data_IF_412643370266
#
_entry.id   IF_412643370266
#
_cell.length_a   1.000
_cell.length_b   1.000
_cell.length_c   1.000
_cell.angle_alpha   90.00
_cell.angle_beta   90.00
_cell.angle_gamma   90.00
#
_symmetry.space_group_name_H-M   'P 1'
#
loop_
_entity.id
_entity.type
_entity.pdbx_description
1 polymer ?
#
# COMPACT_ATOMS: atom_id res chain seq x y z
N UNK A 1 -0.06 -21.58 -6.25
CA UNK A 1 1.15 -20.51 -5.62
C UNK A 1 2.41 -20.75 -5.65
N UNK A 2 3.05 -21.92 -4.88
CA UNK A 2 4.51 -22.36 -4.40
C UNK A 2 5.19 -22.90 -5.71
N UNK A 3 4.35 -23.42 -6.90
CA UNK A 3 5.35 -23.42 -7.93
C UNK A 3 5.53 -22.55 -9.06
N UNK A 4 5.06 -21.39 -8.63
CA UNK A 4 5.48 -20.33 -9.85
C UNK A 4 6.98 -19.88 -9.74
N UNK A 5 8.32 -20.67 -8.61
CA UNK A 5 9.20 -20.54 -8.59
C UNK A 5 9.66 -21.76 -8.57
N UNK A 6 10.43 -22.23 -9.60
CA UNK A 6 10.99 -23.90 -9.43
C UNK A 6 12.39 -23.13 -9.24
N UNK A 7 13.03 -24.17 -8.14
CA UNK A 7 14.24 -23.65 -7.89
C UNK A 7 15.45 -25.14 -8.11
N UNK A 8 16.65 -25.65 -8.52
CA UNK A 8 17.10 -26.74 -8.46
C UNK A 8 18.97 -26.01 -8.03
N UNK A 9 19.70 -27.30 -7.98
CA UNK A 9 20.80 -27.05 -7.46
C UNK A 9 21.45 -26.86 -6.31
N UNK A 10 20.49 -26.72 -5.27
CA UNK A 10 21.07 -26.48 -3.99
C UNK A 10 20.84 -27.77 -2.96
N UNK A 11 20.99 -27.51 -1.60
CA UNK A 11 20.80 -28.27 -0.36
C UNK A 11 19.51 -28.40 0.13
N UNK A 12 18.77 -29.39 0.92
CA UNK A 12 17.59 -29.75 1.71
C UNK A 12 17.42 -28.32 2.21
N UNK A 13 18.07 -27.95 2.96
CA UNK A 13 17.96 -27.05 4.29
C UNK A 13 17.55 -25.24 3.36
N UNK A 14 18.50 -25.08 1.64
CA UNK A 14 18.41 -24.30 1.18
C UNK A 14 16.68 -23.78 0.97
N UNK A 15 16.47 -25.32 -0.01
CA UNK A 15 14.93 -25.99 0.00
C UNK A 15 13.97 -25.59 1.01
N UNK A 16 14.28 -26.19 2.34
CA UNK A 16 13.38 -25.92 3.32
C UNK A 16 13.05 -24.62 3.29
N UNK A 17 14.10 -23.69 3.50
CA UNK A 17 14.60 -21.80 4.07
C UNK A 17 13.65 -21.52 2.93
N UNK A 18 13.61 -21.47 1.22
CA UNK A 18 13.31 -20.97 0.05
C UNK A 18 11.60 -20.87 0.39
N UNK A 19 10.91 -22.36 0.52
CA UNK A 19 9.82 -22.56 0.30
C UNK A 19 8.43 -22.14 1.80
N UNK A 20 9.54 -22.09 2.81
CA UNK A 20 9.34 -21.62 3.92
C UNK A 20 8.83 -20.20 3.81
N UNK A 21 9.98 -19.79 3.66
CA UNK A 21 9.72 -18.01 3.08
C UNK A 21 8.99 -17.23 2.13
N UNK A 22 8.76 -18.41 1.03
CA UNK A 22 7.63 -18.14 -0.25
C UNK A 22 6.53 -18.43 0.49
N UNK A 23 6.04 -19.40 1.06
CA UNK A 23 4.64 -19.41 1.71
C UNK A 23 4.46 -18.04 2.46
N UNK A 24 5.34 -18.12 3.43
CA UNK A 24 5.11 -16.49 4.25
C UNK A 24 4.75 -15.58 3.46
N UNK A 25 5.50 -15.37 2.19
CA UNK A 25 5.53 -14.15 1.38
C UNK A 25 4.00 -13.66 0.74
N UNK A 26 2.88 -15.31 1.12
CA UNK A 26 1.68 -15.72 0.27
C UNK A 26 0.53 -15.55 1.18
N UNK A 27 0.41 -15.05 2.38
CA UNK A 27 -0.36 -14.84 3.46
C UNK A 27 -1.19 -13.37 3.64
N UNK A 28 -0.36 -12.55 3.36
CA UNK A 28 -0.80 -11.34 3.49
C UNK A 28 -0.49 -10.26 2.57
N UNK A 29 -1.36 -8.96 2.02
CA UNK A 29 -2.68 -9.17 3.33
C UNK A 29 -3.31 -9.91 2.37
N UNK A 30 -4.20 -10.00 3.73
CA UNK A 30 -5.11 -11.17 3.65
C UNK A 30 -6.69 -10.83 3.04
N UNK A 31 -7.30 -11.72 2.25
CA UNK A 31 -8.39 -11.50 1.85
C UNK A 31 -9.74 -10.77 2.91
N UNK A 32 -10.12 -9.71 2.14
CA UNK A 32 -10.80 -9.38 3.17
C UNK A 32 -12.57 -8.83 2.89
N UNK A 33 -12.97 -10.19 1.75
CA UNK A 33 -14.04 -9.66 1.14
C UNK A 33 -15.12 -11.42 0.86
N UNK A 34 -16.07 -10.95 0.61
CA UNK A 34 -16.77 -12.85 0.85
C UNK A 34 -17.21 -12.35 -0.61
N UNK A 35 -17.74 -13.95 -1.00
CA UNK A 35 -19.00 -13.94 -2.23
C UNK A 35 -20.46 -14.04 -1.45
N UNK A 36 -20.99 -13.44 -2.47
CA UNK A 36 -22.62 -13.56 -2.14
C UNK A 36 -23.33 -14.48 -3.27
N UNK A 37 -24.77 -15.46 -2.54
CA UNK A 37 -24.96 -16.15 -3.22
C UNK A 37 -25.40 -15.90 -4.84
N UNK A 38 -24.78 -14.69 -5.46
CA UNK A 38 -25.04 -14.67 -6.38
C UNK A 38 -24.05 -14.46 -7.73
N UNK A 39 -22.28 -14.51 -6.77
CA UNK A 39 -21.43 -14.78 -7.13
C UNK A 39 -21.02 -13.28 -7.23
N UNK A 40 -21.19 -12.29 -6.64
CA UNK A 40 -20.58 -10.78 -6.45
C UNK A 40 -19.72 -10.55 -5.36
N UNK A 41 -18.68 -9.68 -5.33
CA UNK A 41 -17.85 -9.57 -4.12
C UNK A 41 -18.17 -8.80 -3.59
N UNK A 42 -18.39 -8.93 -2.37
CA UNK A 42 -18.48 -7.69 -1.47
C UNK A 42 -17.56 -7.64 -0.08
N UNK A 43 -17.77 -6.71 0.56
CA UNK A 43 -16.95 -6.79 1.85
C UNK A 43 -17.04 -5.98 2.87
N UNK A 44 -17.08 -6.20 4.53
CA UNK A 44 -17.49 -5.41 5.59
C UNK A 44 -16.25 -4.29 4.99
N UNK A 45 -16.91 -3.04 5.22
CA UNK A 45 -15.53 -1.88 5.17
C UNK A 45 -14.80 -1.98 6.78
N UNK A 46 -13.68 -2.27 6.94
CA UNK A 46 -13.17 -1.88 8.17
C UNK A 46 -13.13 -0.38 8.45
N UNK A 47 -13.54 0.48 7.70
CA UNK A 47 -13.32 2.19 7.66
C UNK A 47 -14.70 2.51 8.03
N UNK A 48 -15.88 1.99 7.28
CA UNK A 48 -17.06 3.04 7.92
C UNK A 48 -18.05 2.04 8.19
N UNK A 49 -17.89 0.75 8.43
CA UNK A 49 -18.52 -0.39 9.05
C UNK A 49 -20.00 -0.74 7.90
N UNK A 50 -19.76 -0.17 6.84
CA UNK A 50 -21.31 -0.56 5.73
C UNK A 50 -20.47 -1.99 4.98
N UNK A 51 -21.67 -2.72 4.26
CA UNK A 51 -21.23 -3.28 3.18
C UNK A 51 -21.16 -2.90 1.97
N UNK A 52 -20.06 -3.66 1.43
CA UNK A 52 -20.28 -2.37 -0.08
C UNK A 52 -19.50 -3.35 -1.26
N UNK A 53 -19.83 -2.99 -2.50
CA UNK A 53 -18.86 -4.15 -3.26
C UNK A 53 -17.74 -3.89 -3.85
N UNK A 54 -17.55 -5.17 -4.16
CA UNK A 54 -15.55 -5.10 -4.49
C UNK A 54 -14.61 -5.47 -3.49
N UNK A 55 -13.79 -5.51 -3.78
CA UNK A 55 -12.38 -6.16 -3.61
C UNK A 55 -12.32 -5.37 -1.85
N UNK A 56 -11.58 -6.49 -0.90
CA UNK A 56 -10.72 -5.51 0.19
C UNK A 56 -10.13 -6.20 0.68
N UNK A 57 -8.85 -5.85 1.11
CA UNK A 57 -7.93 -6.89 1.99
C UNK A 57 -7.27 -5.91 3.01
N UNK A 58 -6.43 -6.42 3.74
CA UNK A 58 -5.95 -5.59 4.78
C UNK A 58 -5.08 -6.62 5.89
N UNK A 59 -4.06 -5.73 7.63
CA UNK A 59 -3.43 -6.81 7.79
C UNK A 59 -2.19 -7.09 7.28
N UNK A 60 -2.04 -6.15 6.67
CA UNK A 60 -0.09 -5.49 6.47
C UNK A 60 -0.14 -3.96 6.47
N UNK A 61 1.14 -4.12 6.72
CA UNK A 61 2.32 -2.34 7.86
C UNK A 61 2.68 -2.56 5.97
N UNK A 62 2.38 -1.21 4.95
CA UNK A 62 3.61 -0.80 3.78
C UNK A 62 4.67 -0.47 4.15
N UNK A 63 5.16 0.14 5.52
CA UNK A 63 6.43 0.68 5.79
C UNK A 63 7.61 -0.69 6.31
N UNK A 64 6.78 -2.06 6.09
CA UNK A 64 6.99 -3.12 6.03
C UNK A 64 7.33 -3.20 4.63
N UNK A 65 6.02 -3.74 4.12
CA UNK A 65 5.89 -4.59 2.86
C UNK A 65 6.48 -4.06 1.69
N UNK A 66 6.13 -2.43 1.52
CA UNK A 66 6.59 -2.11 0.02
C UNK A 66 8.06 -2.22 -0.61
N UNK A 67 8.67 -2.58 0.04
CA UNK A 67 10.24 -2.79 -0.15
C UNK A 67 10.74 -4.18 -1.17
N UNK A 68 9.77 -5.28 -0.65
CA UNK A 68 9.81 -6.49 -1.56
C UNK A 68 8.34 -7.39 -1.49
N UNK A 69 8.00 -6.82 -0.80
CA UNK A 69 6.41 -8.13 -0.81
C UNK A 69 5.55 -7.89 -1.94
N UNK A 70 5.45 -6.17 -1.65
CA UNK A 70 4.71 -5.96 -3.18
C UNK A 70 5.29 -6.22 -4.54
N UNK A 71 6.54 -5.81 -4.62
CA UNK A 71 7.42 -5.95 -5.32
C UNK A 71 7.07 -7.22 -5.96
N UNK A 72 7.42 -8.59 -5.22
CA UNK A 72 7.62 -9.84 -5.31
C UNK A 72 6.05 -10.12 -5.85
N UNK A 73 4.52 -9.58 -5.06
CA UNK A 73 3.70 -10.45 -5.96
C UNK A 73 3.18 -9.41 -7.59
N UNK A 74 3.80 -7.87 -7.47
CA UNK A 74 3.81 -7.65 -9.36
C UNK A 74 4.44 -8.59 -9.85
N UNK A 75 6.01 -9.27 -9.72
CA UNK A 75 6.60 -9.97 -10.52
C UNK A 75 5.63 -11.37 -10.63
N UNK A 76 5.51 -12.07 -9.38
CA UNK A 76 4.79 -13.53 -9.59
C UNK A 76 3.45 -13.76 -8.84
N UNK A 77 2.33 -13.02 -8.63
CA UNK A 77 1.74 -12.84 -8.88
C UNK A 77 1.03 -12.04 -8.97
N UNK A 78 0.44 -11.11 -10.14
CA UNK A 78 0.38 -9.65 -10.51
C UNK A 78 -1.60 -9.68 -10.46
N UNK A 79 -2.36 -11.00 -10.75
CA UNK A 79 -3.39 -11.19 -10.52
C UNK A 79 -4.40 -10.81 -8.71
N UNK A 80 -3.33 -11.49 -8.12
CA UNK A 80 -3.61 -11.26 -6.54
C UNK A 80 -3.09 -9.26 -6.26
N UNK A 81 -2.16 -8.87 -6.40
CA UNK A 81 -1.52 -7.35 -6.84
C UNK A 81 -2.77 -7.17 -7.06
N UNK A 82 -3.40 -6.98 -8.30
CA UNK A 82 -4.94 -6.23 -9.26
C UNK A 82 -5.69 -6.37 -8.36
N UNK A 83 -6.54 -7.09 -7.57
CA UNK A 83 -7.54 -7.40 -6.38
C UNK A 83 -7.11 -6.42 -5.17
N UNK A 84 -5.61 -6.77 -5.29
CA UNK A 84 -5.48 -5.69 -3.65
C UNK A 84 -5.22 -4.24 -4.03
N UNK A 85 -4.94 -3.76 -5.75
CA UNK A 85 -4.92 -2.50 -5.46
C UNK A 85 -5.96 -1.64 -5.76
N UNK A 86 -7.50 -2.78 -6.06
CA UNK A 86 -8.95 -2.47 -6.50
C UNK A 86 -9.48 -2.34 -4.35
N UNK A 87 -8.95 -3.04 -3.59
CA UNK A 87 -9.10 -2.76 -2.50
C UNK A 87 -8.15 -1.63 -1.60
N UNK A 88 -7.18 -1.30 -1.96
CA UNK A 88 -6.80 0.18 -1.68
C UNK A 88 -7.46 1.01 -2.49
N UNK A 89 -8.06 0.80 -3.39
CA UNK A 89 -9.07 2.05 -4.04
C UNK A 89 -10.51 2.69 -3.31
N UNK A 90 -11.07 1.02 -2.62
CA UNK A 90 -12.42 1.19 -2.03
C UNK A 90 -11.70 1.56 -0.65
N UNK A 91 -10.28 1.23 0.09
CA UNK A 91 -9.81 1.68 1.22
C UNK A 91 -10.14 3.51 0.91
N UNK A 92 -9.49 4.16 0.04
CA UNK A 92 -9.28 5.64 0.20
C UNK A 92 -11.37 6.37 -0.27
N UNK A 93 -12.07 5.60 -1.05
CA UNK A 93 -13.35 6.31 -0.97
C UNK A 93 -14.07 5.53 0.07
N UNK A 94 -14.28 5.18 0.90
CA UNK A 94 -14.64 4.58 2.23
C UNK A 94 -13.96 5.34 3.50
N UNK A 95 -12.55 5.46 3.60
CA UNK A 95 -11.88 6.37 4.77
C UNK A 95 -11.68 8.03 4.22
N UNK A 96 -11.09 7.96 2.81
CA UNK A 96 -10.41 9.17 2.55
C UNK A 96 -9.55 9.20 2.98
N UNK A 97 -8.55 8.16 2.76
CA UNK A 97 -7.28 8.41 2.81
C UNK A 97 -6.36 6.77 2.59
N UNK A 98 -5.48 6.24 1.56
CA UNK A 98 -4.71 5.27 1.83
C UNK A 98 -4.40 4.74 2.94
N UNK A 99 -4.27 3.27 3.14
CA UNK A 99 -4.10 2.82 4.28
C UNK A 99 -2.39 2.49 4.73
N UNK A 100 -1.74 3.40 5.53
CA UNK A 100 -0.39 2.62 5.78
C UNK A 100 0.02 1.45 7.04
N UNK A 101 -0.91 1.39 7.72
CA UNK A 101 -0.75 0.39 8.64
C UNK A 101 -2.45 -0.12 8.59
N UNK A 102 -3.15 -1.56 8.37
CA UNK A 102 -4.18 -1.58 8.66
C UNK A 102 -4.25 -3.03 9.30
N UNK A 103 -5.51 -2.89 10.22
CA UNK A 103 -6.00 -4.23 10.69
C UNK A 103 -6.87 -3.97 11.69
N UNK A 104 -8.47 -3.95 11.45
CA UNK A 104 -8.66 -4.42 9.92
C UNK A 104 -8.30 -3.12 9.46
N UNK A 105 -9.07 -1.71 10.09
CA UNK A 105 -8.59 -0.44 9.77
C UNK A 105 -7.66 0.25 9.90
N UNK A 106 -7.47 1.54 9.85
CA UNK A 106 -6.20 2.18 10.08
C UNK A 106 -5.77 2.40 11.25
N UNK A 107 -4.51 1.92 11.85
CA UNK A 107 -4.07 1.59 12.87
C UNK A 107 -3.18 2.37 13.42
N UNK A 108 -2.58 3.16 14.44
CA UNK A 108 -1.72 3.90 14.21
C UNK A 108 -0.41 2.90 14.69
N UNK A 109 0.55 2.70 13.57
CA UNK A 109 1.43 1.66 13.63
C UNK A 109 2.29 1.81 12.51
N UNK A 110 3.57 2.38 12.68
CA UNK A 110 5.24 2.71 12.30
C UNK A 110 4.93 4.14 10.93
N UNK A 111 5.45 4.54 10.22
CA UNK A 111 5.90 5.98 9.69
C UNK A 111 6.14 6.28 7.98
N UNK A 112 6.36 7.14 7.56
CA UNK A 112 6.31 7.34 5.99
C UNK A 112 5.13 7.24 5.59
N UNK A 113 4.72 7.26 3.95
CA UNK A 113 4.02 7.68 3.19
C UNK A 113 3.57 6.26 1.77
N UNK A 114 4.43 5.39 2.32
CA UNK A 114 5.04 4.28 1.55
C UNK A 114 3.88 3.40 1.16
N UNK A 115 2.77 3.68 1.20
CA UNK A 115 1.17 3.36 0.22
C UNK A 115 1.54 4.12 -1.18
N UNK A 116 2.22 5.23 -1.30
CA UNK A 116 2.63 5.46 -2.70
C UNK A 116 3.48 4.98 -3.43
N UNK A 117 4.67 4.44 -2.74
CA UNK A 117 5.74 3.00 -3.62
C UNK A 117 4.45 2.17 -3.83
N UNK A 118 3.55 1.35 -3.37
CA UNK A 118 3.30 0.42 -3.16
C UNK A 118 2.00 0.16 -4.57
N UNK A 119 1.49 1.83 -4.28
CA UNK A 119 0.53 2.02 -5.37
C UNK A 119 1.25 2.31 -6.66
N UNK A 120 2.45 3.21 -6.26
CA UNK A 120 3.50 3.64 -7.90
C UNK A 120 4.12 2.27 -8.63
N UNK A 121 4.32 1.42 -8.08
CA UNK A 121 5.36 0.17 -8.18
C UNK A 121 4.01 -0.61 -9.03
N UNK A 122 2.77 -0.41 -8.42
CA UNK A 122 2.12 -1.40 -9.62
C UNK A 122 1.18 -0.58 -10.38
N UNK A 123 0.97 0.51 -10.80
CA UNK A 123 0.99 1.08 -11.94
C UNK A 123 1.79 1.43 -12.69
N UNK A 124 2.99 1.46 -12.49
CA UNK A 124 4.42 1.57 -13.55
C UNK A 124 4.08 0.23 -13.86
N UNK A 125 4.01 -0.62 -13.07
CA UNK A 125 3.81 -2.51 -13.90
C UNK A 125 2.97 -2.86 -14.37
N UNK A 126 1.87 -2.04 -14.48
CA UNK A 126 0.81 -2.48 -15.08
C UNK A 126 -0.27 -3.41 -14.59
N UNK A 127 -0.05 -3.42 -13.50
CA UNK A 127 -0.81 -4.31 -13.00
C UNK A 127 -2.33 -3.86 -11.72
N UNK A 128 -2.38 -2.70 -11.96
CA UNK A 128 -3.40 -1.60 -11.33
C UNK A 128 -4.46 -1.92 -12.61
N UNK A 129 -5.85 -2.04 -11.90
CA UNK A 129 -7.33 -2.14 -12.96
C UNK A 129 -7.31 -0.89 -13.82
N UNK A 130 -7.28 -0.44 -14.87
CA UNK A 130 -7.62 0.67 -15.64
C UNK A 130 -8.75 1.64 -14.75
N UNK A 131 -9.76 1.50 -14.27
CA UNK A 131 -10.70 1.76 -13.88
C UNK A 131 -10.34 2.59 -12.68
N UNK A 132 -9.24 2.48 -12.03
CA UNK A 132 -8.75 2.33 -10.38
C UNK A 132 -7.53 3.11 -10.04
N UNK A 133 -6.53 3.55 -11.15
CA UNK A 133 -5.48 4.33 -11.63
C UNK A 133 -6.11 5.82 -11.16
N UNK A 134 -7.05 6.56 -11.66
CA UNK A 134 -7.68 7.73 -11.27
C UNK A 134 -7.56 8.24 -9.65
N UNK A 135 -7.88 7.17 -9.47
CA UNK A 135 -8.41 7.64 -7.60
C UNK A 135 -7.13 7.05 -6.96
N UNK A 136 -6.59 5.95 -7.40
CA UNK A 136 -5.70 5.79 -6.75
C UNK A 136 -4.23 7.09 -6.75
N UNK A 137 -4.23 7.55 -8.00
CA UNK A 137 -3.07 8.55 -8.07
C UNK A 137 -3.54 9.99 -7.65
N UNK A 138 -4.84 9.93 -7.59
CA UNK A 138 -5.61 11.15 -6.57
C UNK A 138 -5.25 10.88 -4.84
N UNK A 139 -5.54 9.76 -4.31
CA UNK A 139 -5.14 9.53 -3.35
C UNK A 139 -3.84 9.48 -2.82
N UNK A 140 -3.09 9.17 -3.29
CA UNK A 140 -1.76 9.41 -3.20
C UNK A 140 -1.44 10.84 -3.15
N UNK A 141 -1.95 11.67 -4.05
CA UNK A 141 -1.48 13.03 -3.68
C UNK A 141 -2.48 13.88 -2.56
N UNK A 142 -3.78 13.37 -2.05
CA UNK A 142 -4.11 13.89 -1.04
C UNK A 142 -3.65 13.91 0.14
N UNK A 143 -2.57 12.44 0.07
CA UNK A 143 -2.00 12.07 1.49
C UNK A 143 -0.98 12.87 1.66
N UNK A 144 -0.44 13.72 0.84
CA UNK A 144 0.87 14.74 0.65
C UNK A 144 0.42 16.20 1.43
N UNK A 145 -0.85 15.93 2.11
CA UNK A 145 -1.54 17.35 2.51
C UNK A 145 -2.21 16.90 3.64
N UNK A 146 -2.55 15.83 3.77
CA UNK A 146 -3.66 15.80 4.97
C UNK A 146 -2.63 14.12 5.57
N UNK A 147 -3.02 13.92 7.17
CA UNK A 147 -2.94 13.15 8.16
C UNK A 147 -4.24 13.06 8.95
N UNK A 148 -4.74 11.67 9.05
CA UNK A 148 -5.99 11.09 9.64
C UNK A 148 -6.01 11.76 11.18
N UNK A 149 -6.65 12.11 11.58
CA UNK A 149 -7.31 13.08 12.37
C UNK A 149 -7.01 12.20 13.81
N UNK A 150 -7.33 10.52 14.37
CA UNK A 150 -6.90 10.01 15.10
C UNK A 150 -5.75 9.18 14.97
N UNK A 151 -5.36 8.90 13.17
CA UNK A 151 -4.13 8.14 13.28
C UNK A 151 -3.13 8.38 12.89
N UNK A 152 -2.36 8.82 13.62
CA UNK A 152 -1.43 9.75 12.88
C UNK A 152 -0.07 9.11 11.82
N UNK A 153 -0.30 8.02 12.06
CA UNK A 153 0.87 7.05 11.06
C UNK A 153 0.07 7.08 9.50
N UNK A 154 -1.13 7.33 9.34
CA UNK A 154 -2.19 7.24 7.98
C UNK A 154 -2.27 8.88 7.81
N UNK A 155 -1.59 9.10 6.29
CA UNK A 155 -1.23 10.37 5.80
C UNK A 155 0.07 10.78 5.69
N UNK A 156 0.32 12.03 5.91
CA UNK A 156 2.01 12.42 6.41
C UNK A 156 1.82 13.45 7.64
N UNK A 157 1.49 12.99 8.64
CA UNK A 157 2.22 13.58 9.86
C UNK A 157 3.39 14.50 9.81
N UNK A 158 3.29 15.72 9.66
CA UNK A 158 4.28 16.66 10.10
C UNK A 158 3.85 17.55 7.97
N UNK A 159 3.58 17.03 7.49
CA UNK A 159 3.36 17.48 6.28
C UNK A 159 3.47 19.06 5.79
N UNK A 160 3.41 19.87 6.49
CA UNK A 160 3.13 21.37 6.79
C UNK A 160 4.24 21.52 6.56
N UNK A 161 5.21 21.51 7.77
CA UNK A 161 6.69 21.35 8.20
C UNK A 161 7.28 20.58 6.53
N UNK A 162 7.10 19.64 6.38
CA UNK A 162 7.91 18.91 5.14
C UNK A 162 7.63 19.71 3.88
N UNK A 163 5.96 20.06 3.70
CA UNK A 163 6.24 21.33 1.95
C UNK A 163 6.49 22.45 2.40
N UNK A 164 6.89 22.96 3.26
CA UNK A 164 7.45 24.38 3.35
C UNK A 164 8.90 24.63 3.64
N UNK A 165 9.44 23.60 4.20
CA UNK A 165 10.84 23.68 4.62
C UNK A 165 11.71 22.38 3.70
N UNK A 166 11.07 21.66 3.27
CA UNK A 166 11.74 20.34 2.33
C UNK A 166 11.79 19.27 4.00
N UNK A 167 11.75 19.48 4.72
CA UNK A 167 11.93 18.74 6.18
C UNK A 167 11.20 18.60 6.97
N UNK A 168 10.93 17.81 7.96
CA UNK A 168 10.54 17.73 8.99
C UNK A 168 11.57 17.95 10.43
N UNK A 169 10.98 19.42 11.18
CA UNK A 169 12.34 20.03 12.59
C UNK A 169 12.11 18.51 13.61
N UNK A 170 13.29 18.89 13.89
CA UNK A 170 13.76 18.01 15.04
C UNK A 170 13.02 18.55 16.96
N UNK A 171 12.73 19.69 16.62
CA UNK A 171 12.29 20.39 18.34
C UNK A 171 11.13 21.10 17.96
N UNK A 172 9.87 20.39 16.66
CA UNK A 172 8.72 21.03 16.55
C UNK A 172 7.61 19.57 17.01
N UNK A 173 8.24 18.57 18.47
CA UNK A 173 7.34 17.76 18.91
C UNK A 173 7.13 16.43 18.24
N UNK A 174 7.62 16.26 17.14
CA UNK A 174 7.21 15.25 15.66
C UNK A 174 8.57 14.08 15.85
N UNK A 175 8.25 13.31 16.46
CA UNK A 175 9.24 11.91 16.65
C UNK A 175 9.10 11.05 15.24
N UNK A 176 11.02 10.53 15.04
CA UNK A 176 10.90 10.03 13.82
C UNK A 176 11.30 11.07 12.50
N UNK A 177 11.38 12.30 13.23
CA UNK A 177 11.32 13.18 12.03
C UNK A 177 12.19 13.28 10.53
N UNK A 178 13.40 12.57 11.10
CA UNK A 178 14.48 12.36 10.01
C UNK A 178 14.09 10.76 9.25
N UNK A 179 13.35 10.31 9.55
CA UNK A 179 12.66 8.86 9.03
C UNK A 179 11.89 8.87 8.17
N UNK A 180 10.70 9.71 8.69
CA UNK A 180 9.47 10.46 7.90
C UNK A 180 9.92 11.06 6.56
N UNK A 181 10.85 12.37 7.07
CA UNK A 181 11.40 13.03 6.07
C UNK A 181 12.01 11.99 4.95
N UNK A 182 13.09 11.49 4.79
CA UNK A 182 13.27 10.42 4.04
C UNK A 182 12.49 9.50 3.72
N UNK A 183 11.57 8.56 3.68
CA UNK A 183 10.56 7.96 3.26
C UNK A 183 9.29 8.90 2.47
N UNK A 184 9.06 10.42 3.18
CA UNK A 184 8.42 11.27 2.30
C UNK A 184 8.90 11.33 1.20
N UNK A 185 10.45 11.92 0.71
CA UNK A 185 11.30 12.09 -0.42
C UNK A 185 11.15 11.21 -1.11
N UNK A 186 11.35 9.60 -0.63
CA UNK A 186 11.25 8.70 -1.85
C UNK A 186 9.57 8.72 -2.35
N UNK A 187 8.95 8.68 -1.29
CA UNK A 187 7.21 8.75 -1.68
C UNK A 187 6.78 9.48 -2.93
N UNK A 188 7.65 10.73 -2.32
CA UNK A 188 7.19 12.05 -3.70
C UNK A 188 8.19 11.79 -4.80
N UNK A 189 8.83 10.65 -4.87
CA UNK A 189 9.76 10.54 -6.07
C UNK A 189 8.53 9.07 -7.09
N UNK A 190 8.27 8.30 -6.22
CA UNK A 190 7.04 7.51 -6.19
C UNK A 190 6.08 8.07 -6.53
N UNK A 191 5.46 9.12 -6.51
CA UNK A 191 4.14 9.75 -7.23
C UNK A 191 4.69 11.20 -8.69
N UNK A 192 5.94 11.16 -8.45
CA UNK A 192 6.75 11.96 -9.58
C UNK A 192 6.78 10.82 -10.58
N UNK A 193 6.78 10.02 -10.22
CA UNK A 193 7.13 8.43 -12.00
C UNK A 193 5.68 8.35 -12.12
N UNK A 194 4.57 8.32 -11.27
CA UNK A 194 3.48 7.89 -12.09
C UNK A 194 2.90 8.91 -12.55
N UNK A 195 3.01 10.72 -11.95
CA UNK A 195 2.54 11.69 -12.95
C UNK A 195 3.21 11.25 -14.14
N UNK A 196 4.58 11.39 -14.09
CA UNK A 196 4.89 11.34 -15.64
C UNK A 196 4.41 10.15 -16.62
N UNK A 197 4.34 9.18 -16.00
CA UNK A 197 3.71 8.55 -16.61
C UNK A 197 1.85 8.71 -17.33
N UNK A 198 1.66 9.36 -16.61
CA UNK A 198 0.11 10.01 -16.79
C UNK A 198 -0.10 11.09 -17.44
N UNK A 199 1.29 11.68 -18.07
CA UNK A 199 0.93 13.06 -18.70
C UNK A 199 0.92 14.05 -17.94
N UNK A 200 0.89 13.93 -16.51
CA UNK A 200 0.70 14.86 -15.18
C UNK A 200 1.54 16.18 -14.82
N UNK A 201 2.52 16.64 -15.80
CA UNK A 201 3.96 16.96 -15.12
C UNK A 201 4.40 18.43 -14.96
N UNK A 202 2.92 19.07 -14.99
CA UNK A 202 2.34 20.61 -14.42
C UNK A 202 2.61 20.85 -12.52
#
# INVERSE_FOLDING_TARGET
MLGRIEVEGGTTDQYRTFYSCLYRSTLFPRKFYEIDKNGNILHYSPYNGEVLPGYMYTDTGFWDTFRSLFPLLNLVYPSVNAEIQAGLANAYRESGFLPEWASPGHRGCMVGNNSASVVSDAILKGVTPEEDIATLYEAMLAGRRKVHPTVSSTGRLGHEYYNTLGYIPYDVGINENVARTLEYAYDDWCIAQVAKKLGKTN
#
